data_IF_656179777176
#
_entry.id   IF_656179777176
#
_cell.length_a   1.000
_cell.length_b   1.000
_cell.length_c   1.000
_cell.angle_alpha   90.00
_cell.angle_beta   90.00
_cell.angle_gamma   90.00
#
_symmetry.space_group_name_H-M   'P 1'
#
loop_
_entity.id
_entity.type
_entity.pdbx_description
1 polymer ?
#
# COMPACT_ATOMS: atom_id res chain seq x y z
N UNK A 1 -3.05 -2.24 7.77
CA UNK A 1 -3.16 -1.09 7.63
C UNK A 1 -2.76 -0.08 9.28
N UNK A 2 -2.46 -0.95 10.19
CA UNK A 2 -1.72 -0.05 11.92
C UNK A 2 -0.96 0.21 11.59
N UNK A 3 -0.22 -1.13 10.78
CA UNK A 3 1.71 -0.73 11.14
C UNK A 3 1.53 0.33 9.81
N UNK A 4 0.79 0.37 9.05
CA UNK A 4 1.39 1.80 7.88
C UNK A 4 1.01 3.00 8.94
N UNK A 5 -0.32 3.47 9.76
CA UNK A 5 -0.87 4.26 9.77
C UNK A 5 0.18 4.60 11.46
N UNK A 6 0.84 3.73 11.95
CA UNK A 6 1.90 3.74 13.15
C UNK A 6 3.50 4.29 12.40
N UNK A 7 3.84 4.18 11.21
CA UNK A 7 4.99 4.38 10.23
C UNK A 7 4.41 5.93 9.07
N UNK A 8 3.34 5.71 9.55
CA UNK A 8 3.08 7.09 8.41
C UNK A 8 4.26 8.56 8.57
N UNK A 9 4.70 8.93 9.55
CA UNK A 9 4.90 10.15 9.96
C UNK A 9 6.74 9.84 9.42
N UNK A 10 6.72 8.54 8.66
CA UNK A 10 8.27 8.58 8.32
C UNK A 10 7.90 8.06 6.81
N UNK A 11 7.31 7.90 6.32
CA UNK A 11 6.70 8.05 4.67
C UNK A 11 6.46 9.67 4.36
N UNK A 12 5.92 10.45 5.23
CA UNK A 12 5.82 11.98 5.22
C UNK A 12 7.65 12.73 4.98
N UNK A 13 8.54 12.27 5.60
CA UNK A 13 9.55 12.73 5.78
C UNK A 13 10.36 12.24 4.60
N UNK A 14 10.27 11.12 4.18
CA UNK A 14 10.48 10.93 2.44
C UNK A 14 9.66 11.36 1.23
N UNK A 15 8.86 12.01 1.67
CA UNK A 15 7.48 12.84 0.52
C UNK A 15 6.77 11.60 0.02
N UNK A 16 6.51 10.37 0.34
CA UNK A 16 5.88 9.39 0.03
C UNK A 16 4.27 9.62 0.31
N UNK A 17 3.24 9.25 -0.52
CA UNK A 17 2.20 9.80 0.24
C UNK A 17 1.41 8.59 0.13
N UNK A 18 0.47 7.94 1.25
CA UNK A 18 0.33 5.89 0.95
C UNK A 18 -1.44 6.66 0.89
N UNK A 19 -2.09 5.37 0.08
CA UNK A 19 -3.05 5.21 -0.27
C UNK A 19 -3.32 3.79 -0.27
N UNK A 20 -4.72 3.42 -0.01
CA UNK A 20 -5.13 1.79 0.19
C UNK A 20 -6.13 1.95 -0.54
N UNK A 21 -6.25 0.63 -0.54
CA UNK A 21 -7.72 -0.13 -1.99
C UNK A 21 -7.47 -1.26 -1.60
N UNK A 22 -9.60 -1.45 -1.66
CA UNK A 22 -10.13 -2.46 -0.65
C UNK A 22 -11.38 -2.68 -1.53
N UNK A 23 -11.78 -3.76 -1.90
CA UNK A 23 -12.91 -4.34 -2.65
C UNK A 23 -14.14 -4.00 -1.83
N UNK A 24 -13.97 -3.87 -0.26
CA UNK A 24 -15.26 -3.23 0.32
C UNK A 24 -16.03 -2.03 -0.05
N UNK A 25 -16.83 -1.86 1.40
CA UNK A 25 -17.46 -0.81 0.59
C UNK A 25 -17.36 0.43 1.41
N UNK A 26 -17.66 1.83 0.92
CA UNK A 26 -17.04 2.98 1.73
C UNK A 26 -18.00 2.40 3.64
N UNK A 27 -19.12 1.82 4.01
CA UNK A 27 -19.89 1.63 4.71
C UNK A 27 -18.91 1.20 5.87
N UNK A 28 -18.70 -0.41 4.85
CA UNK A 28 -17.54 -1.56 5.94
C UNK A 28 -16.65 -0.76 6.01
N UNK A 29 -16.19 0.10 5.59
CA UNK A 29 -14.53 0.67 5.84
C UNK A 29 -14.65 1.95 6.64
N UNK A 30 -15.67 2.46 6.53
CA UNK A 30 -16.56 3.65 7.63
C UNK A 30 -16.38 2.86 9.02
N UNK A 31 -16.75 1.52 8.92
CA UNK A 31 -16.99 0.56 10.47
C UNK A 31 -16.02 0.10 10.51
N UNK A 32 -14.97 -0.55 9.86
CA UNK A 32 -13.55 -0.80 10.50
C UNK A 32 -12.53 0.01 10.55
N UNK A 33 -12.93 1.19 10.31
CA UNK A 33 -11.82 2.38 10.97
C UNK A 33 -12.39 2.61 12.12
N UNK A 34 -13.50 2.47 12.45
CA UNK A 34 -14.23 2.91 14.09
C UNK A 34 -14.00 1.96 15.00
N UNK A 35 -13.97 0.68 14.53
CA UNK A 35 -13.37 0.13 15.20
C UNK A 35 -12.03 0.01 15.62
N UNK A 36 -11.02 0.14 14.81
CA UNK A 36 -9.83 0.65 15.17
C UNK A 36 -9.56 1.50 15.99
N UNK A 37 -10.23 2.55 15.50
CA UNK A 37 -10.06 3.89 17.05
C UNK A 37 -10.34 3.44 17.85
N UNK A 38 -11.90 2.74 18.46
CA UNK A 38 -12.04 2.58 19.18
C UNK A 38 -11.51 0.92 20.72
N UNK A 39 -10.52 0.70 19.69
CA UNK A 39 -9.86 -0.74 19.88
C UNK A 39 -8.54 -0.13 20.13
N UNK A 40 -7.95 1.00 19.75
CA UNK A 40 -5.96 1.14 19.51
C UNK A 40 -6.07 2.89 19.53
N UNK A 41 -6.92 3.83 19.36
CA UNK A 41 -6.95 5.01 19.16
C UNK A 41 -6.52 5.12 18.20
N UNK A 42 -6.25 4.74 16.90
CA UNK A 42 -5.07 4.82 16.05
C UNK A 42 -6.91 5.57 15.12
N UNK A 43 -6.57 6.98 14.45
CA UNK A 43 -6.94 7.38 13.01
C UNK A 43 -6.36 6.65 11.93
N UNK A 44 -6.55 6.38 10.89
CA UNK A 44 -5.83 6.27 9.88
C UNK A 44 -5.68 7.45 9.01
N UNK A 45 -4.85 7.61 8.89
CA UNK A 45 -3.51 9.31 8.27
C UNK A 45 -3.64 9.16 6.45
N UNK A 46 -4.56 8.10 6.13
CA UNK A 46 -3.85 8.53 4.60
C UNK A 46 -5.54 7.50 3.82
N UNK A 47 -6.17 8.18 2.51
CA UNK A 47 -7.22 7.59 2.33
C UNK A 47 -7.05 6.30 1.86
N UNK A 48 -8.70 5.57 1.61
CA UNK A 48 -8.62 4.74 1.24
C UNK A 48 -9.85 4.04 0.05
N UNK A 49 -9.45 3.94 -1.32
CA UNK A 49 -10.00 3.90 -2.14
C UNK A 49 -11.31 2.63 -2.09
N UNK A 50 -12.67 2.64 -2.11
CA UNK A 50 -13.64 1.53 -2.26
C UNK A 50 -13.87 0.92 -3.42
N UNK A 51 -12.80 0.17 -4.06
CA UNK A 51 -13.22 -0.54 -5.27
C UNK A 51 -13.92 -1.65 -5.77
N UNK A 52 -15.58 -1.57 -5.45
CA UNK A 52 -16.76 -2.20 -5.17
C UNK A 52 -16.85 -3.20 -6.26
N UNK A 53 -16.44 -3.12 -7.29
CA UNK A 53 -16.40 -3.43 -8.66
C UNK A 53 -15.24 -4.36 -8.72
N UNK A 54 -13.96 -4.10 -8.52
CA UNK A 54 -12.84 -4.81 -8.54
C UNK A 54 -12.03 -4.26 -9.86
N UNK A 55 -12.62 -3.08 -10.63
CA UNK A 55 -11.98 -2.42 -11.71
C UNK A 55 -10.46 -1.95 -11.60
N UNK A 56 -10.40 -1.36 -10.26
CA UNK A 56 -8.74 -1.00 -10.06
C UNK A 56 -7.78 -1.70 -9.44
N UNK A 57 -8.25 -3.16 -8.87
CA UNK A 57 -7.48 -4.04 -8.45
C UNK A 57 -7.16 -4.63 -9.79
N UNK A 58 -7.97 -5.46 -10.98
CA UNK A 58 -7.97 -5.80 -12.12
C UNK A 58 -6.98 -5.25 -13.30
N UNK A 59 -7.41 -3.78 -12.87
CA UNK A 59 -6.25 -2.70 -13.78
C UNK A 59 -4.49 -3.37 -13.55
N UNK A 60 -4.22 -2.86 -12.11
CA UNK A 60 -3.47 -3.41 -11.48
C UNK A 60 -2.76 -4.82 -11.29
N UNK A 61 -3.38 -6.15 -11.88
CA UNK A 61 -3.74 -7.03 -11.92
C UNK A 61 -3.41 -8.18 -10.34
N UNK A 62 -4.36 -7.48 -9.36
CA UNK A 62 -4.27 -7.74 -8.19
C UNK A 62 -5.06 -8.80 -7.87
N UNK A 63 -6.30 -8.68 -9.23
CA UNK A 63 -7.61 -10.07 -9.25
C UNK A 63 -7.55 -10.57 -10.48
N UNK A 64 -7.37 -11.82 -10.93
CA UNK A 64 -7.24 -12.41 -12.22
C UNK A 64 -8.71 -12.41 -12.95
N UNK A 65 -8.47 -11.70 -13.95
CA UNK A 65 -10.21 -11.82 -15.44
C UNK A 65 -10.70 -12.81 -14.95
N UNK A 66 -9.94 -14.19 -15.07
CA UNK A 66 -10.47 -15.62 -15.37
C UNK A 66 -10.41 -16.32 -14.22
N UNK A 67 -10.70 -15.94 -13.27
CA UNK A 67 -11.16 -16.43 -11.75
C UNK A 67 -12.55 -15.81 -11.24
N UNK A 68 -13.76 -16.00 -11.08
CA UNK A 68 -14.68 -15.68 -10.21
C UNK A 68 -14.65 -15.17 -8.69
N UNK A 69 -13.03 -15.53 -8.00
CA UNK A 69 -12.71 -15.03 -6.83
C UNK A 69 -12.66 -13.51 -6.58
N UNK A 70 -12.93 -12.62 -5.59
CA UNK A 70 -13.05 -11.27 -5.43
C UNK A 70 -11.79 -10.82 -4.79
N UNK A 71 -11.48 -12.04 -4.02
CA UNK A 71 -9.95 -11.66 -2.69
C UNK A 71 -8.95 -11.56 -3.51
N UNK A 72 -8.61 -10.46 -3.36
CA UNK A 72 -7.56 -9.44 -3.75
C UNK A 72 -6.10 -10.06 -2.81
N UNK A 73 -5.16 -10.27 -3.67
CA UNK A 73 -3.66 -10.34 -3.10
C UNK A 73 -3.12 -9.59 -2.41
N UNK A 74 -2.15 -9.66 -1.28
CA UNK A 74 -1.75 -8.63 -0.37
C UNK A 74 -0.72 -7.72 -0.88
N UNK A 75 -1.01 -6.85 -1.97
CA UNK A 75 0.15 -6.34 -2.85
C UNK A 75 0.21 -5.25 -1.94
N UNK A 76 1.77 -4.26 -2.49
CA UNK A 76 2.21 -3.39 -2.28
C UNK A 76 3.21 -2.40 -3.69
N UNK A 77 2.38 -1.37 -3.77
CA UNK A 77 3.29 -0.86 -5.25
C UNK A 77 3.67 0.51 -5.43
N UNK A 78 4.92 0.81 -5.34
CA UNK A 78 5.53 1.85 -5.38
C UNK A 78 5.39 2.45 -6.43
N UNK A 79 4.66 3.93 -6.62
CA UNK A 79 5.08 4.59 -7.78
C UNK A 79 5.29 5.60 -7.58
N UNK A 80 6.51 5.73 -8.99
CA UNK A 80 6.83 7.61 -8.89
C UNK A 80 6.17 8.46 -9.16
N UNK A 81 6.78 9.68 -9.30
CA UNK A 81 6.36 11.17 -9.70
C UNK A 81 6.03 11.21 -10.73
N UNK A 82 6.18 10.24 -12.00
CA UNK A 82 5.90 10.70 -12.89
C UNK A 82 4.31 9.32 -13.26
N UNK A 83 4.24 8.78 -12.10
CA UNK A 83 3.07 7.84 -12.09
C UNK A 83 3.58 6.35 -12.76
N UNK A 84 4.86 6.11 -12.64
CA UNK A 84 5.53 4.64 -13.09
C UNK A 84 5.20 3.54 -11.84
N UNK A 85 4.98 2.36 -12.02
CA UNK A 85 4.79 1.40 -11.39
C UNK A 85 6.34 0.82 -11.12
N UNK A 86 7.33 1.86 -9.79
CA UNK A 86 9.00 1.02 -9.54
C UNK A 86 9.22 -0.65 -9.15
N UNK A 87 8.06 -0.78 -8.05
CA UNK A 87 7.98 -2.16 -7.35
C UNK A 87 6.83 -2.57 -7.38
N UNK A 88 7.22 -3.89 -7.26
CA UNK A 88 5.58 -4.86 -6.60
C UNK A 88 6.23 -5.34 -6.12
N UNK A 89 5.49 -5.43 -4.52
CA UNK A 89 5.73 -6.30 -3.35
C UNK A 89 4.72 -7.42 -2.95
N UNK A 90 4.16 -8.51 -3.53
CA UNK A 90 3.13 -9.32 -3.14
C UNK A 90 3.70 -9.93 -2.28
N UNK A 91 2.79 -10.27 -1.46
CA UNK A 91 2.62 -11.13 0.24
C UNK A 91 1.82 -11.69 -0.07
N UNK A 92 1.63 -13.12 0.80
CA UNK A 92 0.20 -14.29 1.22
C UNK A 92 -0.45 -13.95 1.80
N UNK A 93 -1.69 -13.51 2.08
CA UNK A 93 -2.85 -13.68 2.67
C UNK A 93 -2.69 -13.46 4.41
N UNK A 94 -1.56 -14.84 4.53
CA UNK A 94 -1.44 -15.12 6.25
C UNK A 94 -0.01 -14.28 6.41
N UNK A 95 0.52 -13.07 5.84
CA UNK A 95 2.03 -12.97 5.60
C UNK A 95 1.90 -11.01 5.59
N UNK A 96 2.16 -10.37 7.13
CA UNK A 96 2.07 -9.00 7.20
C UNK A 96 3.09 -8.44 6.38
N UNK A 97 2.84 -7.21 6.01
CA UNK A 97 3.74 -6.36 5.54
C UNK A 97 4.96 -6.03 5.76
N UNK A 98 5.99 -6.01 5.48
CA UNK A 98 7.69 -5.59 6.69
C UNK A 98 7.85 -3.81 5.98
N UNK A 99 7.24 -3.23 6.97
CA UNK A 99 7.19 -1.53 6.56
C UNK A 99 8.44 -1.68 6.22
N UNK A 100 10.14 -1.79 7.30
CA UNK A 100 11.18 -1.47 7.05
C UNK A 100 11.66 -1.26 5.51
N UNK A 101 11.30 -2.69 5.17
CA UNK A 101 12.12 -2.61 4.00
C UNK A 101 11.07 -2.23 2.98
N UNK A 102 9.92 -2.09 3.40
CA UNK A 102 8.98 -0.86 2.09
C UNK A 102 10.10 0.76 2.24
N UNK A 103 10.29 1.50 3.07
CA UNK A 103 10.75 2.50 3.58
C UNK A 103 12.19 2.47 2.57
N UNK A 104 13.04 0.89 2.88
CA UNK A 104 14.08 1.36 2.61
C UNK A 104 14.01 0.87 1.00
N UNK A 105 13.45 0.37 0.17
CA UNK A 105 13.24 0.23 -0.88
C UNK A 105 12.58 1.81 -1.74
N UNK A 106 11.66 2.66 -1.07
CA UNK A 106 11.54 3.93 -1.59
C UNK A 106 12.47 4.81 -1.39
N UNK A 107 13.64 4.78 -0.22
CA UNK A 107 15.04 5.46 0.22
C UNK A 107 15.66 5.28 -1.04
N UNK A 108 16.14 3.98 -1.82
CA UNK A 108 16.67 3.48 -2.52
C UNK A 108 16.23 4.15 -3.74
N UNK A 109 14.82 3.89 -4.48
CA UNK A 109 14.40 4.47 -5.27
C UNK A 109 15.19 6.04 -5.81
N UNK A 110 14.70 6.60 -4.59
CA UNK A 110 14.91 8.64 -4.53
C UNK A 110 16.55 8.85 -4.92
N UNK A 111 17.15 7.49 -3.96
CA UNK A 111 18.53 7.76 -4.10
C UNK A 111 19.09 7.51 -5.49
N UNK A 112 18.69 6.48 -6.13
CA UNK A 112 18.74 5.78 -7.26
C UNK A 112 18.54 6.82 -8.16
N UNK A 113 17.77 7.61 -8.38
CA UNK A 113 16.89 8.48 -9.32
C UNK A 113 17.67 9.73 -9.38
N UNK A 114 18.29 9.80 -7.78
CA UNK A 114 19.19 11.67 -8.26
C UNK A 114 20.77 11.01 -8.04
N UNK A 115 20.89 9.60 -8.14
CA UNK A 115 22.48 9.66 -8.54
C UNK A 115 22.18 8.02 -9.18
N UNK A 116 23.75 8.51 -10.37
CA UNK A 116 23.23 7.15 -11.50
C UNK A 116 24.16 5.83 -10.82
N UNK A 117 24.30 5.65 -9.65
CA UNK A 117 25.36 4.32 -8.75
C UNK A 117 24.21 3.62 -8.33
N UNK A 118 24.25 2.24 -8.48
CA UNK A 118 23.28 0.89 -8.14
C UNK A 118 23.44 1.09 -6.61
N UNK A 119 21.70 0.80 -6.17
CA UNK A 119 22.15 1.15 -4.69
C UNK A 119 22.24 -0.59 -3.99
N UNK A 120 22.93 -0.86 -2.93
CA UNK A 120 23.33 -1.83 -2.40
C UNK A 120 22.02 -2.55 -1.79
N UNK A 121 22.28 -3.82 -1.17
CA UNK A 121 20.88 -4.57 -0.84
C UNK A 121 21.21 -3.85 0.92
N UNK A 122 21.91 -3.80 1.42
CA UNK A 122 22.32 -3.44 2.90
C UNK A 122 22.38 -1.93 2.76
#
# INVERSE_FOLDING_TARGET
>A
MIAFANAFPYFEKINTSLLGLSIDSNSSHLAWMHDIYCMTGIVLPFPIIADRNGSIARKYGMISNDISNTETVRNVFIIDEKGIVRVILIYPMNIGRFIPEILRIIQALQTSDCSSYPIPAN
#
